data_IF_889624000841
#
_entry.id   IF_889624000841
#
_cell.length_a   1.000
_cell.length_b   1.000
_cell.length_c   1.000
_cell.angle_alpha   90.00
_cell.angle_beta   90.00
_cell.angle_gamma   90.00
#
_symmetry.space_group_name_H-M   'P 1'
#
loop_
_entity.id
_entity.type
_entity.pdbx_description
1 polymer ?
#
# COMPACT_ATOMS: atom_id res chain seq x y z
N UNK A 1 -0.26 -13.41 -0.24
CA UNK A 1 0.02 -12.67 -1.42
C UNK A 1 1.47 -12.35 -1.67
N UNK A 2 2.19 -12.79 -2.86
CA UNK A 2 2.95 -12.37 -3.20
C UNK A 2 3.22 -10.89 -3.46
N UNK A 3 4.28 -10.15 -2.99
CA UNK A 3 4.38 -8.98 -3.37
C UNK A 3 4.67 -8.97 -5.29
N UNK A 4 4.20 -8.26 -6.09
CA UNK A 4 4.42 -8.52 -7.34
C UNK A 4 5.39 -7.28 -7.64
N UNK A 5 6.17 -6.52 -7.58
CA UNK A 5 7.37 -5.87 -8.04
C UNK A 5 6.87 -5.26 -9.46
N UNK A 6 6.71 -6.25 -10.12
CA UNK A 6 6.73 -6.33 -11.72
C UNK A 6 5.45 -5.05 -11.90
N UNK A 7 4.20 -5.04 -11.12
CA UNK A 7 3.05 -4.38 -11.55
C UNK A 7 3.57 -2.88 -11.15
N UNK A 8 3.76 -2.51 -9.58
CA UNK A 8 4.58 -1.67 -9.61
C UNK A 8 5.62 -0.85 -10.12
N UNK A 9 6.52 -1.30 -11.06
CA UNK A 9 7.81 -0.68 -11.69
C UNK A 9 6.86 -0.25 -13.13
N UNK A 10 5.91 -1.27 -13.27
CA UNK A 10 5.22 -1.45 -14.88
C UNK A 10 4.45 -0.06 -14.64
N UNK A 11 4.02 0.10 -13.53
CA UNK A 11 3.16 1.36 -12.51
C UNK A 11 3.81 2.85 -12.98
N UNK A 12 4.78 2.75 -11.91
CA UNK A 12 5.87 3.79 -12.17
C UNK A 12 6.31 4.27 -13.61
N UNK A 13 6.48 3.01 -14.62
CA UNK A 13 6.66 3.54 -16.10
C UNK A 13 5.40 4.10 -17.24
N UNK A 14 4.41 4.32 -16.34
CA UNK A 14 3.59 4.74 -17.33
C UNK A 14 2.58 6.22 -16.65
N UNK A 15 2.68 6.16 -15.18
CA UNK A 15 2.18 7.31 -14.64
C UNK A 15 3.40 7.74 -13.61
N UNK A 16 2.92 9.18 -13.52
CA UNK A 16 3.71 10.10 -12.58
C UNK A 16 2.93 9.81 -10.97
N UNK A 17 3.90 9.21 -10.28
CA UNK A 17 3.16 9.58 -8.50
C UNK A 17 3.75 10.35 -8.11
N UNK A 18 3.09 11.12 -7.34
CA UNK A 18 3.73 12.52 -5.82
C UNK A 18 3.37 12.12 -4.83
N UNK A 19 4.47 12.85 -4.49
CA UNK A 19 4.71 11.96 -2.76
C UNK A 19 3.65 12.13 -1.72
N UNK A 20 2.71 12.96 -2.19
CA UNK A 20 0.87 13.06 -1.44
C UNK A 20 -0.01 12.44 -2.07
N UNK A 21 0.80 11.28 -2.75
CA UNK A 21 -0.46 9.56 -3.28
C UNK A 21 -0.90 10.36 -4.41
N UNK A 22 -1.27 11.33 -4.90
CA UNK A 22 -1.59 11.36 -6.82
C UNK A 22 -0.91 10.99 -7.80
N UNK A 23 -1.57 10.53 -8.36
CA UNK A 23 -1.24 9.67 -9.72
C UNK A 23 -1.97 9.81 -10.76
N UNK A 24 -1.22 10.27 -12.12
CA UNK A 24 -1.53 11.50 -13.14
C UNK A 24 -0.83 10.34 -14.01
N UNK A 25 -1.94 9.88 -15.14
CA UNK A 25 -1.48 9.26 -16.65
C UNK A 25 -0.69 10.51 -17.12
N UNK A 26 0.13 10.30 -18.70
CA UNK A 26 0.71 10.63 -19.11
C UNK A 26 0.57 12.00 -19.58
N UNK A 27 -0.69 12.29 -20.03
CA UNK A 27 -1.74 13.07 -20.44
C UNK A 27 -2.11 14.31 -19.07
N UNK A 28 -1.41 14.31 -18.21
CA UNK A 28 -1.62 14.99 -16.91
C UNK A 28 -3.15 14.66 -15.91
N UNK A 29 -3.78 13.88 -16.65
CA UNK A 29 -5.01 13.67 -16.31
C UNK A 29 -4.79 12.90 -14.28
N UNK A 30 -5.24 13.09 -13.57
CA UNK A 30 -4.78 12.71 -12.67
C UNK A 30 -5.86 11.50 -12.53
N UNK A 31 -6.01 10.34 -11.82
CA UNK A 31 -6.41 8.71 -11.67
C UNK A 31 -7.16 9.04 -10.10
N UNK A 32 -8.70 8.80 -10.42
CA UNK A 32 -9.43 8.59 -8.79
C UNK A 32 -8.34 7.56 -8.24
N UNK A 33 -9.03 7.43 -7.27
CA UNK A 33 -8.51 6.50 -6.05
C UNK A 33 -10.36 6.13 -5.45
N UNK A 34 -10.14 4.93 -5.16
CA UNK A 34 -11.36 4.35 -4.71
C UNK A 34 -10.52 3.02 -3.44
N UNK A 35 -11.39 2.89 -2.69
CA UNK A 35 -11.33 1.91 -1.45
C UNK A 35 -11.67 0.59 -2.33
N UNK A 36 -11.05 -0.12 -1.70
CA UNK A 36 -11.57 -1.91 -1.65
C UNK A 36 -11.91 -2.26 -0.84
N UNK A 37 -12.49 -3.27 -0.78
CA UNK A 37 -13.53 -4.09 0.56
C UNK A 37 -13.31 -4.23 1.74
N UNK A 38 -11.58 -4.29 1.73
CA UNK A 38 -10.43 -4.09 2.94
C UNK A 38 -10.59 -2.83 3.39
N UNK A 39 -10.89 -1.72 3.23
CA UNK A 39 -10.54 -0.13 3.38
C UNK A 39 -9.18 0.56 2.56
N UNK A 40 -8.36 0.02 2.02
CA UNK A 40 -7.38 0.02 1.52
C UNK A 40 -7.92 1.20 -0.18
N UNK A 41 -6.96 2.48 -0.43
CA UNK A 41 -7.10 2.74 -1.26
C UNK A 41 -6.17 2.46 -2.42
N UNK A 42 -6.61 2.45 -3.84
CA UNK A 42 -6.28 1.88 -4.93
C UNK A 42 -6.79 2.39 -5.91
N UNK A 43 -5.79 2.63 -7.22
CA UNK A 43 -6.09 3.17 -8.51
C UNK A 43 -6.44 2.09 -9.74
N UNK A 44 -7.51 2.48 -10.61
CA UNK A 44 -7.59 1.25 -11.36
C UNK A 44 -6.42 1.76 -12.38
N UNK A 45 -5.63 1.18 -13.00
CA UNK A 45 -4.91 1.23 -14.00
C UNK A 45 -4.27 0.61 -15.23
N UNK A 46 -4.34 1.45 -16.18
CA UNK A 46 -5.04 -0.25 -17.61
C UNK A 46 -3.16 -0.32 -18.44
N UNK A 47 -2.88 -1.46 -18.59
CA UNK A 47 -2.25 -1.93 -18.91
C UNK A 47 -2.56 -2.51 -20.26
N UNK A 48 -2.20 -2.66 -21.54
CA UNK A 48 -2.23 -3.73 -22.87
C UNK A 48 -4.07 -4.53 -22.75
N UNK A 49 -4.88 -3.12 -22.93
CA UNK A 49 -5.98 -3.39 -22.92
C UNK A 49 -6.52 -4.32 -21.69
N UNK A 50 -5.95 -4.61 -20.67
CA UNK A 50 -6.74 -4.76 -19.15
C UNK A 50 -6.49 -3.60 -18.48
N UNK A 51 -7.24 -3.94 -17.35
CA UNK A 51 -7.72 -2.73 -16.23
C UNK A 51 -6.98 -3.42 -14.64
N UNK A 52 -5.94 -3.16 -14.32
CA UNK A 52 -5.48 -3.76 -13.14
C UNK A 52 -6.07 -2.54 -11.73
N UNK A 53 -5.92 -3.06 -10.88
CA UNK A 53 -5.45 -2.57 -9.33
C UNK A 53 -4.30 -2.70 -8.75
N UNK A 54 -4.26 -1.20 -8.61
CA UNK A 54 -3.12 -0.94 -7.66
C UNK A 54 -3.13 -0.27 -6.49
N UNK A 55 -2.47 -1.00 -5.21
CA UNK A 55 -2.49 -0.34 -3.92
C UNK A 55 -1.79 0.77 -3.60
N UNK A 56 -2.49 2.08 -2.98
CA UNK A 56 -1.86 3.14 -2.91
C UNK A 56 -0.51 3.13 -2.25
N UNK A 57 -0.90 2.42 -0.78
CA UNK A 57 0.15 2.52 -0.14
C UNK A 57 1.35 1.95 -0.26
N UNK A 58 1.54 0.85 -0.92
CA UNK A 58 2.10 -0.19 -1.59
C UNK A 58 3.24 0.38 -3.21
N UNK A 59 2.08 1.27 -4.02
CA UNK A 59 2.75 2.11 -5.12
C UNK A 59 3.74 2.99 -4.38
N UNK A 60 3.37 4.06 -3.12
CA UNK A 60 3.99 5.22 -2.55
C UNK A 60 4.98 4.30 -1.89
N UNK A 61 4.99 3.27 -1.28
CA UNK A 61 6.30 2.68 -0.67
C UNK A 61 7.31 2.17 -1.25
N UNK A 62 6.76 1.40 -2.65
CA UNK A 62 7.81 0.93 -3.87
C UNK A 62 8.54 2.35 -4.56
N UNK A 63 7.55 3.25 -4.58
CA UNK A 63 8.54 4.94 -5.30
C UNK A 63 9.04 5.64 -4.88
N UNK A 64 9.39 5.28 -3.06
CA UNK A 64 9.72 6.30 -2.35
C UNK A 64 10.52 6.11 -0.74
N UNK A 65 10.44 4.64 -0.87
CA UNK A 65 10.87 4.46 0.71
C UNK A 65 11.60 3.08 0.15
N UNK A 66 13.14 2.90 0.46
CA UNK A 66 14.04 2.37 0.20
C UNK A 66 13.77 0.92 1.02
N UNK A 67 14.20 -0.41 0.48
CA UNK A 67 13.88 -1.75 0.89
C UNK A 67 15.10 -2.43 0.72
N UNK A 68 15.77 -2.09 1.38
CA UNK A 68 17.27 -2.54 1.41
C UNK A 68 17.62 -4.11 1.75
N UNK A 69 16.23 -4.79 2.80
CA UNK A 69 15.91 -6.01 3.43
C UNK A 69 15.03 -6.94 2.54
N UNK A 70 14.74 -6.01 1.62
CA UNK A 70 13.51 -6.95 0.01
C UNK A 70 11.99 -7.81 0.90
N UNK A 71 11.91 -7.03 2.03
CA UNK A 71 10.46 -7.21 2.32
C UNK A 71 9.32 -7.05 1.90
N UNK A 72 8.60 -7.85 1.70
CA UNK A 72 7.19 -7.97 0.69
C UNK A 72 6.09 -7.47 1.55
N UNK A 73 5.79 -7.08 2.59
CA UNK A 73 4.52 -6.23 3.36
C UNK A 73 4.95 -4.77 3.07
N UNK A 74 3.79 -3.96 2.88
CA UNK A 74 3.67 -2.60 3.38
C UNK A 74 2.70 -2.63 4.51
N UNK A 75 3.12 -2.30 5.55
CA UNK A 75 2.51 -1.40 6.84
C UNK A 75 2.39 -0.68 6.80
N UNK A 76 0.78 0.06 7.66
CA UNK A 76 0.22 1.22 7.86
C UNK A 76 1.17 1.42 9.37
N UNK A 77 1.90 2.32 10.06
CA UNK A 77 2.29 2.13 11.36
C UNK A 77 1.29 2.65 12.63
N UNK A 78 0.23 3.49 12.05
CA UNK A 78 -1.30 3.51 12.90
C UNK A 78 -2.12 3.12 12.73
N UNK A 79 -2.02 1.79 11.94
CA UNK A 79 -3.19 0.71 11.60
C UNK A 79 -4.18 1.56 10.88
N UNK A 80 -4.08 2.81 10.29
CA UNK A 80 -5.19 3.06 9.56
C UNK A 80 -5.07 3.28 8.45
N UNK A 81 -5.37 2.22 7.33
CA UNK A 81 -5.32 1.75 6.44
C UNK A 81 -5.49 3.06 4.97
N UNK A 82 -6.47 4.19 5.26
CA UNK A 82 -6.67 5.56 4.83
C UNK A 82 -5.38 6.43 5.11
N UNK A 83 -4.35 5.90 6.02
CA UNK A 83 -3.56 7.29 6.14
C UNK A 83 -2.12 6.78 5.05
N UNK A 84 -2.19 7.58 4.49
CA UNK A 84 -1.35 6.57 3.00
C UNK A 84 0.09 7.78 3.33
N UNK A 85 0.34 8.85 4.59
CA UNK A 85 1.24 9.53 4.29
C UNK A 85 2.71 8.89 4.46
N UNK A 86 3.95 8.66 3.84
CA UNK A 86 5.47 8.33 3.49
C UNK A 86 5.76 8.07 4.79
N UNK A 87 5.27 8.60 6.00
CA UNK A 87 6.02 8.56 7.43
C UNK A 87 5.23 7.73 8.14
N UNK A 88 3.98 7.45 8.11
CA UNK A 88 2.86 6.24 8.01
C UNK A 88 3.47 4.98 7.31
N UNK A 89 3.97 4.72 6.92
CA UNK A 89 4.54 3.45 5.98
C UNK A 89 5.38 2.95 5.97
N UNK A 90 5.60 1.48 6.39
CA UNK A 90 6.99 0.60 6.51
C UNK A 90 6.87 -0.69 5.90
N UNK A 91 8.32 -1.13 5.40
CA UNK A 91 8.22 -2.57 4.74
C UNK A 91 8.80 -3.21 5.77
N UNK A 92 7.69 -4.61 5.76
CA UNK A 92 7.65 -5.36 7.10
C UNK A 92 7.00 -7.08 6.48
N UNK A 93 7.94 -7.76 7.20
CA UNK A 93 7.60 -8.96 6.85
C UNK A 93 6.03 -9.04 7.68
N UNK A 94 5.83 -10.89 6.82
CA UNK A 94 4.47 -11.40 7.40
C UNK A 94 4.43 -11.50 8.82
N UNK A 95 5.49 -11.88 9.96
CA UNK A 95 6.25 -12.07 11.12
C UNK A 95 5.95 -10.62 12.11
N UNK A 96 6.32 -9.48 11.59
CA UNK A 96 6.51 -8.24 12.03
C UNK A 96 4.95 -7.48 12.15
N UNK A 97 4.56 -7.44 10.80
CA UNK A 97 3.07 -6.98 10.24
C UNK A 97 1.94 -7.90 11.66
N UNK A 98 2.08 -8.95 12.21
CA UNK A 98 1.18 -9.74 12.80
C UNK A 98 1.51 -9.43 14.29
N UNK A 99 2.74 -9.12 14.58
CA UNK A 99 3.64 -8.86 16.07
C UNK A 99 3.41 -7.28 16.30
N UNK A 100 2.98 -6.06 15.07
CA UNK A 100 2.61 -4.92 15.35
C UNK A 100 0.66 -4.61 15.60
N UNK A 101 0.43 -5.73 14.89
CA UNK A 101 -0.98 -5.52 15.02
C UNK A 101 -1.59 -5.79 16.79
N UNK A 102 -0.45 -6.91 17.61
CA UNK A 102 -1.04 -7.85 18.48
C UNK A 102 -0.63 -6.66 19.67
N UNK A 103 0.95 -6.11 19.40
CA UNK A 103 1.82 -5.46 20.28
C UNK A 103 1.50 -4.07 20.35
N UNK A 104 1.70 -3.60 19.11
CA UNK A 104 1.72 -2.22 19.38
C UNK A 104 0.03 -1.45 19.08
N UNK A 105 -0.69 -1.74 18.19
CA UNK A 105 -2.33 -1.78 17.94
C UNK A 105 -3.22 -2.12 18.75
N UNK A 106 -2.92 -3.25 19.19
CA UNK A 106 -3.37 -3.95 20.69
C UNK A 106 -4.56 -4.52 20.21
N UNK A 107 -4.72 -4.73 18.79
CA UNK A 107 -5.86 -5.61 17.96
C UNK A 107 -6.49 -6.92 18.87
N UNK A 108 -5.65 -7.62 19.30
CA UNK A 108 -5.74 -8.85 20.56
C UNK A 108 -6.17 -8.17 22.03
N UNK A 109 -7.14 -8.41 22.62
CA UNK A 109 -7.50 -8.52 23.57
C UNK A 109 -6.77 -9.37 25.23
N UNK A 110 -6.11 -8.97 26.00
CA UNK A 110 -5.37 -10.12 26.41
C UNK A 110 -5.83 -11.41 27.29
N UNK A 111 -7.00 -11.81 26.60
CA UNK A 111 -8.13 -12.43 27.26
C UNK A 111 -8.53 -13.27 25.84
N UNK A 112 -7.99 -13.47 24.46
CA UNK A 112 -7.71 -14.22 23.53
C UNK A 112 -9.61 -13.87 22.29
N UNK A 113 -9.83 -12.74 22.76
CA UNK A 113 -11.37 -12.11 22.21
C UNK A 113 -10.95 -10.94 20.96
N UNK A 114 -11.54 -11.38 19.77
CA UNK A 114 -11.35 -10.04 18.94
C UNK A 114 -11.87 -8.97 19.06
N UNK A 115 -12.25 -8.16 19.28
CA UNK A 115 -12.73 -7.13 18.92
C UNK A 115 -13.40 -6.83 17.38
N UNK A 116 -14.67 -7.02 17.38
CA UNK A 116 -15.54 -6.51 16.58
C UNK A 116 -16.07 -5.25 15.78
#
# INVERSE_FOLDING_TARGET
MKFNDELYKKTLERYTLTKDGKLFSKNGKQKKEHKDKDGYYQFSVSFDNRTLKVKKHRLLAFAFIPNPENKKIVNHIDGNKQNNDLNNLEWCTSQENTLHGIYVLKTINQKGRIKK
#
